data_IF_083398567730
#
_entry.id   IF_083398567730
#
_cell.length_a   1.000
_cell.length_b   1.000
_cell.length_c   1.000
_cell.angle_alpha   90.00
_cell.angle_beta   90.00
_cell.angle_gamma   90.00
#
_symmetry.space_group_name_H-M   'P 1'
#
loop_
_entity.id
_entity.type
_entity.pdbx_description
1 polymer ?
#
# COMPACT_ATOMS: atom_id res chain seq x y z
N UNK A 1 10.35 -11.84 -34.66
CA UNK A 1 10.51 -11.84 -33.28
C UNK A 1 9.89 -10.63 -33.26
N UNK A 2 9.42 -10.15 -31.55
CA UNK A 2 8.39 -9.55 -31.67
C UNK A 2 9.05 -8.34 -31.16
N UNK A 3 9.18 -7.06 -31.59
CA UNK A 3 10.06 -5.82 -31.20
C UNK A 3 9.46 -5.51 -30.05
N UNK A 4 10.85 -5.90 -29.04
CA UNK A 4 10.48 -5.07 -27.33
C UNK A 4 10.61 -3.75 -27.64
N UNK A 5 11.03 -3.13 -28.84
CA UNK A 5 10.65 -1.84 -28.84
C UNK A 5 9.57 -0.75 -28.57
N UNK A 6 8.44 -1.19 -28.06
CA UNK A 6 7.20 -0.92 -28.11
C UNK A 6 6.91 0.06 -26.82
N UNK A 7 6.68 1.53 -26.36
CA UNK A 7 6.19 1.94 -25.25
C UNK A 7 5.06 1.81 -24.91
N UNK A 8 4.47 1.14 -25.31
CA UNK A 8 3.03 0.22 -24.57
C UNK A 8 3.43 -0.69 -23.64
N UNK A 9 4.85 -1.08 -23.78
CA UNK A 9 5.29 -1.78 -22.79
C UNK A 9 5.31 -1.17 -21.43
N UNK A 10 5.66 -0.02 -21.69
CA UNK A 10 6.19 1.13 -20.35
C UNK A 10 4.56 1.45 -20.13
N UNK A 11 3.57 1.84 -20.83
CA UNK A 11 2.28 2.34 -20.02
C UNK A 11 1.72 1.29 -19.20
N UNK A 12 1.87 -0.34 -20.12
CA UNK A 12 1.23 -1.80 -19.44
C UNK A 12 1.67 -1.40 -18.02
N UNK A 13 3.44 -1.41 -17.76
CA UNK A 13 3.86 -1.83 -16.14
C UNK A 13 3.08 -0.08 -15.45
N UNK A 14 3.16 0.61 -16.41
CA UNK A 14 2.71 1.75 -15.00
C UNK A 14 1.22 2.06 -14.70
N UNK A 15 0.31 1.38 -15.79
CA UNK A 15 -1.43 0.91 -15.55
C UNK A 15 -1.29 -0.41 -14.46
N UNK A 16 -0.40 -1.11 -14.32
CA UNK A 16 0.10 -2.36 -13.27
C UNK A 16 0.64 -1.52 -12.07
N UNK A 17 1.29 -0.48 -11.82
CA UNK A 17 1.86 0.05 -10.65
C UNK A 17 0.70 0.95 -9.98
N UNK A 18 -0.28 1.42 -10.98
CA UNK A 18 -1.19 2.20 -10.55
C UNK A 18 -2.48 1.59 -10.06
N UNK A 19 -2.38 0.09 -10.54
CA UNK A 19 -3.18 -1.31 -9.99
C UNK A 19 -2.90 -1.11 -8.83
N UNK A 20 -1.73 -1.89 -8.36
CA UNK A 20 -1.32 -2.21 -6.96
C UNK A 20 -1.38 -1.02 -6.15
N UNK A 21 -1.52 0.07 -5.98
CA UNK A 21 -1.77 1.28 -5.49
C UNK A 21 -2.46 1.51 -5.15
N UNK A 22 -3.62 1.41 -6.00
CA UNK A 22 -5.67 1.39 -5.65
C UNK A 22 -5.69 0.32 -4.29
N UNK A 23 -4.93 -0.82 -4.49
CA UNK A 23 -5.73 -2.30 -3.98
C UNK A 23 -4.71 -1.90 -2.37
N UNK A 24 -3.52 -1.27 -2.33
CA UNK A 24 -2.77 -0.98 -1.36
C UNK A 24 -3.27 -0.11 -0.64
N UNK A 25 -4.09 1.33 -0.84
CA UNK A 25 -4.82 2.07 -0.10
C UNK A 25 -5.97 1.44 0.42
N UNK A 26 -6.85 0.89 -0.11
CA UNK A 26 -7.84 -0.09 -0.47
C UNK A 26 -7.42 -0.84 1.01
N UNK A 27 -6.55 -1.65 1.17
CA UNK A 27 -6.34 -2.76 2.15
C UNK A 27 -5.88 -1.20 3.43
N UNK A 28 -4.71 -0.97 3.21
CA UNK A 28 -4.94 0.30 4.15
C UNK A 28 -6.07 1.03 5.00
N UNK A 29 -6.51 1.31 4.21
CA UNK A 29 -7.89 1.99 4.82
C UNK A 29 -8.93 1.18 5.54
N UNK A 30 -9.09 -0.21 5.08
CA UNK A 30 -9.76 -1.11 5.75
C UNK A 30 -9.30 -1.47 6.86
N UNK A 31 -8.07 -1.69 6.62
CA UNK A 31 -7.43 -1.90 8.16
C UNK A 31 -7.03 -1.29 9.62
N UNK A 32 -7.21 0.11 9.06
CA UNK A 32 -7.71 1.44 9.22
C UNK A 32 -8.94 1.55 10.54
N UNK A 33 -10.07 1.15 9.32
CA UNK A 33 -11.29 1.11 9.69
C UNK A 33 -11.79 -0.23 11.04
N UNK A 34 -11.03 -1.11 10.93
CA UNK A 34 -11.08 -2.68 11.28
C UNK A 34 -10.20 -1.97 12.76
N UNK A 35 -9.31 -1.78 12.78
CA UNK A 35 -8.28 -1.25 14.08
C UNK A 35 -9.67 -0.20 14.99
N UNK A 36 -9.57 1.12 14.34
CA UNK A 36 -10.86 1.72 15.07
C UNK A 36 -12.50 1.30 15.11
N UNK A 37 -12.82 0.48 14.88
CA UNK A 37 -14.00 -0.36 15.44
C UNK A 37 -14.01 -0.90 16.66
N UNK A 38 -12.90 -1.50 17.05
CA UNK A 38 -12.86 -1.83 18.60
C UNK A 38 -12.55 -0.61 19.56
N UNK A 39 -12.16 0.37 19.36
CA UNK A 39 -12.45 1.17 20.09
C UNK A 39 -13.84 2.49 20.29
N UNK A 40 -14.17 1.99 18.98
CA UNK A 40 -15.51 2.40 19.21
C UNK A 40 -16.68 2.07 19.83
N UNK A 41 -16.65 0.49 19.54
CA UNK A 41 -17.57 0.09 20.78
C UNK A 41 -17.30 -0.24 21.98
N UNK A 42 -15.97 0.07 22.24
CA UNK A 42 -15.66 0.25 23.73
C UNK A 42 -16.31 1.73 24.72
N UNK A 43 -16.46 2.44 23.71
CA UNK A 43 -16.86 4.06 23.82
C UNK A 43 -18.57 4.06 23.97
N UNK A 44 -19.05 2.96 22.93
CA UNK A 44 -20.39 2.72 22.90
C UNK A 44 -20.78 1.50 23.86
N UNK A 45 -20.15 0.68 24.33
CA UNK A 45 -20.57 -0.48 25.29
C UNK A 45 -19.30 -1.04 25.92
N UNK A 46 -19.30 -0.19 26.71
CA UNK A 46 -18.05 -0.26 27.79
C UNK A 46 -18.47 -1.59 28.47
N UNK A 47 -19.26 -2.20 29.22
CA UNK A 47 -20.00 -3.53 29.81
C UNK A 47 -20.00 -4.68 28.89
N UNK A 48 -19.53 -4.73 27.93
CA UNK A 48 -19.74 -5.56 26.66
C UNK A 48 -18.38 -5.79 25.67
N UNK A 49 -17.20 -4.70 26.06
CA UNK A 49 -16.71 -4.79 25.54
C UNK A 49 -15.32 -5.49 26.22
N UNK A 50 -15.87 -7.19 25.51
CA UNK A 50 -14.58 -8.88 25.84
C UNK A 50 -13.45 -7.91 24.70
N UNK A 51 -12.92 -8.28 25.96
CA UNK A 51 -10.85 -7.78 26.03
C UNK A 51 -10.53 -8.26 24.42
N UNK A 52 -10.79 -9.97 24.77
CA UNK A 52 -10.60 -10.37 22.95
C UNK A 52 -11.33 -9.63 21.41
N UNK A 53 -12.39 -9.61 21.72
CA UNK A 53 -13.09 -8.51 20.26
C UNK A 53 -11.87 -6.94 19.92
N UNK A 54 -11.61 -6.43 21.42
CA UNK A 54 -10.51 -5.39 20.72
C UNK A 54 -9.24 -5.90 20.51
N UNK A 55 -8.96 -6.91 21.12
CA UNK A 55 -7.23 -6.96 20.84
C UNK A 55 -7.03 -7.84 19.54
N UNK A 56 -8.32 -8.80 18.97
CA UNK A 56 -8.17 -9.33 17.65
C UNK A 56 -8.72 -8.12 16.43
N UNK A 57 -9.42 -7.69 16.76
CA UNK A 57 -10.19 -6.09 15.98
C UNK A 57 -8.38 -5.36 15.78
N UNK A 58 -8.30 -5.08 16.78
CA UNK A 58 -6.47 -4.42 16.62
C UNK A 58 -5.59 -5.48 15.43
N UNK A 59 -5.04 -6.32 16.17
CA UNK A 59 -4.32 -7.31 15.51
C UNK A 59 -4.87 -7.75 13.65
N UNK A 60 -6.01 -7.77 13.44
CA UNK A 60 -6.45 -8.19 11.90
C UNK A 60 -6.03 -6.58 11.30
N UNK A 61 -6.71 -5.52 12.31
CA UNK A 61 -6.66 -4.36 11.31
C UNK A 61 -5.01 -3.97 10.92
N UNK A 62 -4.12 -4.13 12.23
CA UNK A 62 -2.53 -3.93 11.96
C UNK A 62 -2.25 -4.59 10.82
N UNK A 63 -2.65 -5.90 10.62
CA UNK A 63 -2.41 -6.99 9.70
C UNK A 63 -2.34 -6.69 8.36
N UNK A 64 -3.68 -6.17 7.93
CA UNK A 64 -3.85 -5.10 6.51
C UNK A 64 -3.54 -4.36 6.41
N UNK A 65 -3.00 -2.96 7.55
CA UNK A 65 -2.22 -2.47 7.36
C UNK A 65 -0.73 -2.04 6.85
N UNK A 66 -0.43 -3.31 7.60
CA UNK A 66 1.23 -4.06 7.39
C UNK A 66 0.83 -4.43 5.61
N UNK A 67 -0.33 -5.00 5.15
CA UNK A 67 0.03 -6.03 4.09
C UNK A 67 -0.32 -5.09 3.06
N UNK A 68 -0.97 -3.70 3.10
CA UNK A 68 -1.26 -2.84 2.32
C UNK A 68 0.03 -2.20 1.90
N UNK A 69 1.21 -1.35 3.25
CA UNK A 69 2.16 -1.31 2.99
C UNK A 69 3.22 -1.99 2.49
N UNK A 70 3.02 -3.50 2.73
CA UNK A 70 3.54 -4.25 1.91
C UNK A 70 3.81 -4.34 0.34
N UNK A 71 2.61 -4.30 -0.23
CA UNK A 71 2.03 -4.43 -1.31
C UNK A 71 2.56 -3.19 -2.26
N UNK A 72 2.12 -1.61 -1.32
CA UNK A 72 2.98 -0.92 -2.01
C UNK A 72 4.68 -0.72 -2.30
N UNK A 73 5.05 -1.09 -1.28
CA UNK A 73 6.04 -1.21 -1.40
C UNK A 73 7.14 -2.49 -2.80
N UNK A 74 6.20 -3.67 -2.55
CA UNK A 74 6.53 -4.32 -3.63
C UNK A 74 6.27 -4.09 -4.82
N UNK A 75 5.37 -3.10 -5.32
CA UNK A 75 4.54 -2.81 -6.64
C UNK A 75 5.92 -1.68 -6.84
N UNK A 76 6.70 -0.49 -6.03
CA UNK A 76 7.33 -0.40 -6.57
C UNK A 76 8.75 -0.72 -6.83
N UNK A 77 9.03 -1.49 -5.99
CA UNK A 77 10.35 -2.69 -6.41
C UNK A 77 10.27 -3.32 -7.84
N UNK A 78 8.94 -3.90 -8.18
CA UNK A 78 8.54 -4.69 -9.39
C UNK A 78 8.48 -3.48 -10.71
N UNK A 79 8.12 -2.14 -10.15
CA UNK A 79 8.32 -1.20 -11.24
C UNK A 79 9.51 -0.85 -11.48
N UNK A 80 10.25 -0.71 -10.66
CA UNK A 80 11.86 -0.19 -11.12
C UNK A 80 12.58 -1.44 -11.37
N UNK A 81 12.14 -2.85 -11.08
CA UNK A 81 13.07 -4.19 -12.13
C UNK A 81 12.73 -3.90 -13.51
N UNK A 82 10.86 -3.78 -13.45
CA UNK A 82 11.12 -3.87 -15.14
C UNK A 82 11.73 -2.70 -15.69
N UNK A 83 11.44 -1.22 -15.34
CA UNK A 83 12.22 -0.34 -15.74
C UNK A 83 14.01 -0.38 -16.40
N UNK A 84 14.36 -1.18 -15.07
CA UNK A 84 16.08 -1.65 -15.02
C UNK A 84 16.02 -2.56 -17.13
N UNK A 85 14.68 -3.52 -17.12
CA UNK A 85 14.72 -3.92 -18.55
C UNK A 85 14.24 -2.95 -19.51
N UNK A 86 14.24 -2.16 -19.51
CA UNK A 86 13.30 -1.21 -20.72
C UNK A 86 14.37 -0.62 -20.75
N UNK A 87 14.70 -0.70 -22.81
CA UNK A 87 15.34 0.06 -23.39
C UNK A 87 15.11 1.75 -23.62
N UNK A 88 16.08 2.71 -23.43
CA UNK A 88 16.31 4.09 -23.66
C UNK A 88 14.88 4.77 -24.29
N UNK A 89 14.68 4.00 -25.57
CA UNK A 89 13.81 3.64 -26.60
C UNK A 89 12.77 3.61 -26.25
N UNK A 90 12.46 2.69 -25.38
CA UNK A 90 10.96 2.91 -24.66
C UNK A 90 10.18 3.82 -23.92
N UNK A 91 10.71 4.98 -23.56
CA UNK A 91 10.86 6.02 -22.68
C UNK A 91 10.24 7.05 -23.44
N UNK A 92 8.91 7.59 -23.64
CA UNK A 92 9.01 8.99 -24.72
C UNK A 92 9.80 10.06 -23.76
N UNK A 93 10.05 10.77 -24.70
CA UNK A 93 11.00 11.76 -23.91
C UNK A 93 10.11 12.89 -23.63
N UNK A 94 10.69 13.48 -22.30
CA UNK A 94 9.74 14.65 -21.27
C UNK A 94 9.02 13.26 -20.05
N UNK A 95 8.97 11.98 -20.36
CA UNK A 95 7.93 11.59 -19.44
C UNK A 95 8.55 11.31 -18.16
N UNK A 96 8.02 11.89 -16.86
CA UNK A 96 8.49 11.73 -15.48
C UNK A 96 8.29 9.77 -14.87
N UNK A 97 8.95 9.04 -15.40
CA UNK A 97 9.09 7.78 -14.90
C UNK A 97 9.42 7.36 -13.69
N UNK A 98 9.77 8.59 -12.47
CA UNK A 98 10.03 8.02 -11.18
C UNK A 98 8.81 8.94 -10.22
N UNK A 99 7.62 9.78 -10.87
CA UNK A 99 6.47 10.17 -10.15
C UNK A 99 6.01 9.17 -9.50
N UNK A 100 5.32 7.97 -9.96
CA UNK A 100 4.77 6.95 -9.77
C UNK A 100 5.11 5.99 -8.59
N UNK A 101 6.43 5.89 -8.66
CA UNK A 101 7.18 4.83 -7.63
C UNK A 101 7.47 6.06 -6.24
N UNK A 102 7.54 7.27 -6.59
CA UNK A 102 7.60 7.87 -6.01
C UNK A 102 6.25 8.28 -4.72
N UNK A 103 5.53 8.15 -4.95
CA UNK A 103 4.13 8.08 -4.60
C UNK A 103 3.45 6.88 -3.95
N UNK A 104 4.22 5.76 -4.06
CA UNK A 104 3.92 4.37 -3.94
C UNK A 104 4.87 4.31 -2.63
N UNK A 105 5.98 4.80 -2.68
CA UNK A 105 6.98 4.82 -1.32
C UNK A 105 6.63 5.73 -0.83
N UNK A 106 5.44 6.79 -0.72
CA UNK A 106 5.32 7.69 0.26
C UNK A 106 3.72 7.27 0.91
N UNK A 107 3.27 6.40 0.44
CA UNK A 107 2.06 5.63 0.52
C UNK A 107 2.77 4.55 1.94
N UNK A 108 3.52 3.69 1.24
CA UNK A 108 3.71 2.83 2.33
C UNK A 108 4.80 3.08 3.34
N UNK A 109 5.17 4.69 3.50
CA UNK A 109 6.20 5.23 4.46
C UNK A 109 4.74 5.25 5.42
N UNK A 110 4.45 6.34 5.33
CA UNK A 110 2.93 6.77 5.71
C UNK A 110 2.29 5.39 6.46
N UNK A 111 1.69 4.59 5.97
CA UNK A 111 1.04 3.33 6.27
C UNK A 111 2.21 2.67 7.70
N UNK A 112 3.19 2.51 6.99
CA UNK A 112 4.44 2.34 8.31
C UNK A 112 4.41 2.98 9.69
N UNK A 113 4.73 4.59 9.28
CA UNK A 113 4.93 5.44 10.39
C UNK A 113 3.29 5.15 10.98
N UNK A 114 1.81 5.67 10.27
CA UNK A 114 0.57 5.06 10.86
C UNK A 114 0.37 3.53 11.60
N UNK A 115 0.72 2.20 11.32
CA UNK A 115 1.20 1.29 11.99
C UNK A 115 2.18 1.20 13.73
N UNK A 116 3.19 2.17 13.32
CA UNK A 116 3.94 2.29 14.43
C UNK A 116 3.45 3.15 15.44
N UNK A 117 2.64 3.99 14.96
CA UNK A 117 1.96 4.81 15.93
C UNK A 117 1.20 4.24 16.32
N UNK A 118 0.30 3.07 15.74
CA UNK A 118 -0.91 2.26 16.29
C UNK A 118 -0.43 1.57 17.24
N UNK A 119 1.03 1.11 17.40
CA UNK A 119 1.83 -0.07 18.42
C UNK A 119 2.09 0.48 19.08
N UNK A 120 2.39 2.04 19.03
CA UNK A 120 3.02 2.45 20.25
C UNK A 120 1.50 3.14 21.45
N UNK A 121 0.71 3.47 20.63
CA UNK A 121 -0.49 4.17 21.20
C UNK A 121 -1.22 2.79 22.35
N UNK A 122 -1.23 1.21 21.80
CA UNK A 122 -1.54 0.09 22.63
C UNK A 122 -0.53 -0.50 23.84
N UNK A 123 0.88 0.24 23.32
CA UNK A 123 1.74 -0.26 24.61
C UNK A 123 1.70 0.61 25.55
#
# INVERSE_FOLDING_TARGET
>A
MSDLNDPRVFFAAERTLLAWNRTSLALMAFGFAIERTGLLLHLLQPEHAQSLQNRASYWVGLALLLLGAWCACWSSLQYRKVLRTLRPIEIPEGYSVNSGPLINFGIALLGLALGVFLLLGHA
#
